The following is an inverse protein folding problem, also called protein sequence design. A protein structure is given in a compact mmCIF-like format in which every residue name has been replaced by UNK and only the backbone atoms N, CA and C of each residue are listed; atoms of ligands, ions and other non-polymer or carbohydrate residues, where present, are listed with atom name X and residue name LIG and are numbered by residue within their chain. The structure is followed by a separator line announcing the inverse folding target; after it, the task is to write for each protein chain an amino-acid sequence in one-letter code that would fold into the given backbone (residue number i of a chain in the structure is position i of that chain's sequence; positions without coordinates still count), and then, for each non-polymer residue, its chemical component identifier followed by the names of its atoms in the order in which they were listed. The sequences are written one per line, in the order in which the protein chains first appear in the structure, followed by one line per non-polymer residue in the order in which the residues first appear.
data_IF_934408447414
#
_entry.id   IF_934408447414
#
_cell.length_a   1.000
_cell.length_b   1.000
_cell.length_c   1.000
_cell.angle_alpha   90.00
_cell.angle_beta   90.00
_cell.angle_gamma   90.00
#
_symmetry.space_group_name_H-M   'P 1'
#
loop_
_entity.id
_entity.type
_entity.pdbx_description
1 polymer ?
#
# COMPACT_ATOMS: atom_id res chain seq x y z
N UNK A 1 -16.52 -19.61 0.40
CA UNK A 1 -15.77 -18.51 -0.17
C UNK A 1 -13.89 -19.18 -0.42
N UNK A 2 -14.05 -19.33 -1.51
CA UNK A 2 -12.81 -20.04 -1.60
C UNK A 2 -11.29 -18.94 -1.70
N UNK A 3 -10.57 -18.78 -0.63
CA UNK A 3 -9.63 -18.06 -0.48
C UNK A 3 -9.02 -17.27 -1.99
N UNK A 4 -8.88 -15.92 -1.86
CA UNK A 4 -8.22 -15.69 -3.35
C UNK A 4 -7.21 -16.38 -3.53
N UNK A 5 -6.62 -16.59 -4.86
CA UNK A 5 -5.17 -16.57 -5.39
C UNK A 5 -3.90 -16.20 -4.35
N UNK A 6 -2.93 -17.03 -3.95
CA UNK A 6 -1.92 -16.50 -3.15
C UNK A 6 -1.51 -15.24 -4.26
N UNK A 7 -0.71 -14.21 -3.36
CA UNK A 7 -0.38 -13.24 -4.11
C UNK A 7 1.23 -13.63 -4.23
N UNK A 8 1.56 -13.70 -5.74
CA UNK A 8 3.14 -13.89 -6.11
C UNK A 8 3.78 -12.89 -5.97
N UNK A 9 4.89 -13.20 -5.19
CA UNK A 9 6.31 -12.30 -5.33
C UNK A 9 5.95 -11.45 -6.34
N UNK A 10 6.16 -10.20 -6.09
CA UNK A 10 6.63 -9.54 -7.01
C UNK A 10 8.12 -9.13 -5.84
N UNK A 11 9.09 -9.58 -6.23
CA UNK A 11 10.23 -9.29 -5.55
C UNK A 11 11.46 -7.87 -5.50
N UNK A 12 10.50 -7.08 -4.80
CA UNK A 12 11.28 -6.17 -4.97
C UNK A 12 12.50 -6.18 -3.73
N UNK A 13 13.34 -6.52 -5.15
CA UNK A 13 15.19 -7.03 -4.63
C UNK A 13 15.77 -5.53 -3.57
N UNK A 14 15.44 -5.40 -2.81
CA UNK A 14 16.30 -4.12 -1.53
C UNK A 14 17.63 -4.95 -1.96
N UNK A 15 18.80 -4.41 -2.60
CA UNK A 15 20.64 -4.75 -2.33
C UNK A 15 20.86 -3.47 -1.77
N UNK A 16 22.11 -3.70 -0.63
CA UNK A 16 22.59 -3.03 0.27
C UNK A 16 23.78 -3.13 -0.50
N UNK A 17 24.48 -2.35 -1.43
CA UNK A 17 26.11 -2.20 -1.60
C UNK A 17 26.61 -1.67 -0.68
N UNK A 18 27.61 -2.39 -0.26
CA UNK A 18 28.93 -2.38 0.66
C UNK A 18 29.72 -2.41 -0.42
N UNK A 19 31.00 -1.37 -0.09
CA UNK A 19 32.19 -0.92 -0.54
C UNK A 19 32.76 -1.63 -1.55
N UNK A 20 33.20 -1.16 -3.17
CA UNK A 20 34.08 -1.97 -3.61
C UNK A 20 35.25 -0.84 -4.09
N UNK A 21 35.41 0.29 -3.49
CA UNK A 21 36.04 0.87 -3.62
C UNK A 21 37.22 1.72 -2.81
N UNK A 22 36.99 1.48 -1.83
CA UNK A 22 37.57 2.14 -0.29
C UNK A 22 38.81 1.07 -0.46
N UNK A 23 40.26 1.99 0.12
CA UNK A 23 41.54 1.23 0.50
C UNK A 23 41.74 0.45 1.88
N UNK A 24 42.11 -0.60 2.12
CA UNK A 24 41.73 -1.77 3.01
C UNK A 24 42.02 -1.12 4.20
N UNK A 25 42.89 -0.10 4.72
CA UNK A 25 42.74 0.54 5.54
C UNK A 25 41.68 1.02 6.85
N UNK A 26 40.57 1.32 5.88
CA UNK A 26 39.69 1.96 6.18
C UNK A 26 38.39 0.89 6.86
N UNK A 27 38.36 -0.32 5.90
CA UNK A 27 37.61 -1.52 6.21
C UNK A 27 37.59 -2.37 7.83
N UNK A 28 38.22 -1.59 8.40
CA UNK A 28 38.50 -1.88 9.91
C UNK A 28 37.67 -1.63 11.30
N UNK A 29 36.28 -0.68 10.60
CA UNK A 29 35.59 0.15 11.61
C UNK A 29 34.13 -0.49 11.51
N UNK A 30 33.65 -0.83 10.30
CA UNK A 30 32.09 -1.73 10.26
C UNK A 30 32.56 -2.83 9.44
N UNK A 31 32.24 -3.61 10.73
CA UNK A 31 32.10 -5.03 10.19
C UNK A 31 30.46 -4.71 9.68
N UNK A 32 30.10 -5.56 8.40
CA UNK A 32 28.85 -5.71 8.16
C UNK A 32 27.73 -6.29 8.93
N UNK A 33 27.19 -5.47 10.21
CA UNK A 33 26.27 -6.68 10.86
C UNK A 33 25.23 -7.15 9.86
N UNK A 34 25.31 -8.32 10.27
CA UNK A 34 24.37 -9.08 9.25
C UNK A 34 23.23 -8.77 9.87
N UNK A 35 21.86 -8.73 8.80
CA UNK A 35 20.56 -8.57 9.31
C UNK A 35 20.25 -9.37 10.00
N UNK A 36 19.10 -9.21 11.31
CA UNK A 36 18.45 -9.92 11.58
C UNK A 36 17.17 -10.12 10.84
N UNK A 37 16.61 -10.56 10.31
CA UNK A 37 15.40 -11.35 9.55
C UNK A 37 14.56 -12.02 9.49
N UNK A 38 13.23 -11.47 9.54
CA UNK A 38 11.87 -12.35 9.47
C UNK A 38 11.24 -12.24 7.96
N UNK A 39 10.68 -12.74 7.70
CA UNK A 39 9.29 -12.86 6.82
C UNK A 39 8.14 -13.91 6.76
N UNK A 40 7.16 -13.28 6.69
CA UNK A 40 5.81 -13.73 6.75
C UNK A 40 4.81 -13.02 6.12
N UNK A 41 3.60 -12.95 6.66
CA UNK A 41 2.40 -12.02 5.46
C UNK A 41 1.72 -11.11 6.91
N UNK A 42 1.24 -10.03 6.12
CA UNK A 42 0.75 -8.81 6.65
C UNK A 42 -0.18 -8.79 5.54
N UNK A 43 -1.55 -8.65 6.04
CA UNK A 43 -2.56 -7.94 5.46
C UNK A 43 -3.22 -8.73 4.06
N UNK A 44 -2.32 -10.67 4.28
CA UNK A 44 -2.67 -11.03 2.80
C UNK A 44 -1.77 -10.43 2.07
N UNK A 45 -0.28 -9.64 2.43
CA UNK A 45 0.52 -9.68 1.28
C UNK A 45 1.78 -10.35 2.17
N UNK A 46 3.12 -11.08 1.06
CA UNK A 46 4.03 -11.43 1.40
C UNK A 46 5.15 -9.86 2.44
N UNK A 47 5.59 -10.01 3.90
CA UNK A 47 6.46 -9.20 4.41
C UNK A 47 7.76 -9.26 5.00
N UNK A 48 8.68 -8.33 5.19
CA UNK A 48 9.63 -8.75 5.27
C UNK A 48 10.12 -7.56 6.18
N UNK A 49 10.71 -8.51 7.42
CA UNK A 49 11.78 -7.18 7.59
C UNK A 49 13.29 -7.55 7.97
N UNK A 50 14.12 -6.40 8.22
CA UNK A 50 15.46 -6.73 8.36
C UNK A 50 15.88 -5.58 8.99
N UNK A 51 16.24 -5.83 10.01
CA UNK A 51 16.77 -4.94 11.52
C UNK A 51 18.16 -4.83 11.01
N UNK A 52 19.13 -4.16 11.29
CA UNK A 52 20.73 -4.04 10.84
C UNK A 52 20.78 -3.47 12.87
N UNK A 53 21.23 -4.33 13.76
CA UNK A 53 21.09 -4.12 15.34
C UNK A 53 22.71 -5.18 15.70
N UNK A 54 23.42 -4.22 16.67
CA UNK A 54 24.88 -5.21 17.03
C UNK A 54 24.42 -6.85 18.14
N UNK A 55 23.43 -6.04 18.66
CA UNK A 55 22.65 -7.49 19.43
C UNK A 55 21.56 -8.00 18.21
N UNK A 56 22.15 -9.30 18.23
CA UNK A 56 20.66 -10.14 17.99
C UNK A 56 19.19 -10.29 18.72
N UNK A 57 19.44 -10.88 20.03
CA UNK A 57 18.39 -10.53 21.15
C UNK A 57 17.93 -9.41 20.97
N UNK A 58 18.36 -8.73 20.98
CA UNK A 58 17.45 -6.97 21.02
C UNK A 58 16.86 -7.00 19.63
N UNK A 59 17.27 -7.55 18.60
CA UNK A 59 16.81 -7.28 17.12
C UNK A 59 15.50 -7.90 17.35
N UNK A 60 15.40 -9.50 17.36
CA UNK A 60 14.34 -10.53 17.75
C UNK A 60 13.45 -9.95 18.49
N UNK A 61 13.51 -9.24 19.90
CA UNK A 61 12.76 -8.72 20.81
C UNK A 61 11.69 -7.26 19.78
N UNK A 62 12.19 -6.40 18.65
CA UNK A 62 12.09 -5.70 17.86
C UNK A 62 11.03 -6.68 17.28
N UNK A 63 11.49 -7.31 16.79
CA UNK A 63 11.02 -8.33 15.86
C UNK A 63 9.48 -8.59 16.42
N UNK A 64 9.37 -9.24 17.64
CA UNK A 64 8.47 -9.58 17.80
C UNK A 64 6.93 -8.79 18.50
N UNK A 65 7.91 -7.56 18.66
CA UNK A 65 6.74 -6.21 19.15
C UNK A 65 6.34 -5.65 17.97
N UNK A 66 6.89 -6.08 16.62
CA UNK A 66 6.76 -5.26 15.36
C UNK A 66 5.57 -6.21 14.77
N UNK A 67 5.80 -7.80 15.30
CA UNK A 67 4.30 -8.76 14.90
C UNK A 67 3.05 -8.48 15.29
N UNK A 68 3.17 -8.27 17.01
CA UNK A 68 2.16 -7.90 17.81
C UNK A 68 1.72 -6.49 17.51
N UNK A 69 1.73 -5.50 17.31
CA UNK A 69 1.83 -4.16 16.43
C UNK A 69 0.69 -4.55 15.52
N UNK A 70 1.38 -5.25 14.62
CA UNK A 70 0.78 -5.69 12.76
C UNK A 70 -0.52 -6.72 13.46
N UNK A 71 -0.58 -7.54 14.25
CA UNK A 71 -1.99 -8.57 14.73
C UNK A 71 -3.16 -7.59 15.25
N UNK A 72 -2.42 -6.63 16.06
CA UNK A 72 -3.35 -5.56 16.71
C UNK A 72 -4.52 -4.71 15.58
N UNK A 73 -3.33 -4.25 14.45
CA UNK A 73 -3.77 -3.43 13.57
C UNK A 73 -4.59 -4.17 12.60
N UNK A 74 -4.25 -5.49 12.25
CA UNK A 74 -5.09 -6.57 11.77
C UNK A 74 -6.24 -6.47 12.16
N UNK A 75 -6.76 -6.44 13.78
CA UNK A 75 -7.95 -6.67 14.81
C UNK A 75 -8.59 -5.25 14.59
N UNK A 76 -7.92 -4.47 13.79
CA UNK A 76 -8.80 -2.88 13.48
C UNK A 76 -9.34 -3.15 11.60
N UNK A 77 -8.34 -3.06 10.64
CA UNK A 77 -8.62 -2.94 9.49
C UNK A 77 -8.61 -4.29 8.51
N UNK A 78 -8.35 -5.18 8.96
CA UNK A 78 -8.75 -6.27 8.07
C UNK A 78 -10.54 -6.89 7.48
N UNK A 79 -10.73 -6.68 5.94
CA UNK A 79 -12.10 -7.06 5.48
C UNK A 79 -11.97 -8.50 5.96
N UNK A 80 -11.55 -9.18 6.60
CA UNK A 80 -11.37 -10.56 6.41
C UNK A 80 -11.81 -11.46 8.15
N UNK A 81 -11.53 -10.59 8.55
CA UNK A 81 -12.05 -10.69 10.14
C UNK A 81 -13.11 -9.79 10.45
N UNK A 82 -14.13 -11.26 11.06
CA UNK A 82 -15.79 -10.42 11.28
C UNK A 82 -15.36 -9.97 12.57
N UNK A 83 -14.51 -9.88 13.08
CA UNK A 83 -14.27 -9.24 14.14
C UNK A 83 -13.24 -7.91 14.36
N UNK A 84 -13.18 -7.50 13.58
CA UNK A 84 -12.25 -6.28 13.13
C UNK A 84 -13.69 -4.59 13.35
N UNK A 85 -12.13 -3.99 13.61
CA UNK A 85 -13.75 -2.79 13.80
C UNK A 85 -14.10 -2.50 12.45
N UNK A 86 -12.90 -2.28 11.12
CA UNK A 86 -13.58 -2.04 9.62
C UNK A 86 -15.26 -2.80 9.46
N UNK A 87 -14.62 -4.19 9.65
CA UNK A 87 -15.98 -5.37 9.59
C UNK A 87 -16.97 -4.80 10.28
N UNK A 88 -16.98 -4.91 11.71
CA UNK A 88 -17.77 -3.85 12.28
C UNK A 88 -18.38 -3.23 12.07
N UNK A 89 -17.91 -1.93 11.11
CA UNK A 89 -18.27 -0.57 10.79
C UNK A 89 -19.28 -0.97 9.48
N UNK A 90 -18.18 -1.80 8.65
CA UNK A 90 -19.01 -2.52 7.35
C UNK A 90 -20.59 -2.86 7.57
N UNK A 91 -20.70 -3.53 8.78
CA UNK A 91 -21.90 -4.59 9.00
C UNK A 91 -22.88 -4.05 9.38
N UNK A 92 -22.80 -2.84 10.32
CA UNK A 92 -22.97 -2.21 11.20
C UNK A 92 -23.93 -1.27 10.56
N UNK A 93 -23.11 -0.17 9.79
CA UNK A 93 -23.33 1.30 9.09
C UNK A 93 -22.66 2.09 10.22
N UNK A 94 -22.54 1.86 11.70
CA UNK A 94 -21.66 2.72 12.81
C UNK A 94 -20.27 1.86 13.62
N UNK A 95 -19.82 2.63 14.60
CA UNK A 95 -19.04 1.97 15.21
C UNK A 95 -19.00 3.09 16.62
N UNK A 96 -18.75 2.54 17.61
CA UNK A 96 -19.12 3.32 19.08
C UNK A 96 -17.74 2.98 19.37
N UNK A 97 -16.89 3.97 20.02
CA UNK A 97 -15.87 3.75 20.42
C UNK A 97 -14.74 3.64 19.46
N UNK A 98 -14.63 4.07 18.13
CA UNK A 98 -13.24 3.44 17.46
C UNK A 98 -11.98 3.18 18.15
N UNK A 99 -11.85 2.57 17.39
CA UNK A 99 -10.13 2.45 17.46
C UNK A 99 -9.07 3.52 17.23
N UNK A 100 -8.51 3.99 17.64
CA UNK A 100 -8.08 6.03 17.62
C UNK A 100 -6.88 5.38 16.13
N UNK A 101 -6.49 4.63 15.92
CA UNK A 101 -5.90 4.10 14.43
C UNK A 101 -6.86 3.75 13.09
N UNK A 102 -8.39 3.75 13.41
CA UNK A 102 -9.17 3.57 12.86
C UNK A 102 -9.88 5.20 12.15
N UNK A 103 -9.96 5.93 13.26
CA UNK A 103 -10.25 7.83 13.41
C UNK A 103 -9.12 8.08 12.39
N UNK A 104 -7.27 7.76 12.70
CA UNK A 104 -6.81 8.43 12.07
C UNK A 104 -6.67 8.44 10.63
N UNK A 105 -6.62 6.85 10.37
CA UNK A 105 -7.14 6.33 9.15
C UNK A 105 -7.76 6.90 8.00
N UNK A 106 -8.82 6.98 8.72
CA UNK A 106 -10.01 7.02 7.96
C UNK A 106 -9.80 9.43 7.54
N UNK A 107 -9.15 9.93 8.86
CA UNK A 107 -8.82 11.12 8.04
C UNK A 107 -8.11 11.38 7.54
N UNK A 108 -7.05 10.59 7.39
CA UNK A 108 -6.14 10.37 6.58
C UNK A 108 -6.63 10.32 5.22
N UNK A 109 -7.64 9.08 4.99
CA UNK A 109 -8.13 8.59 3.89
C UNK A 109 -9.18 10.17 3.25
N UNK A 110 -9.80 10.57 3.79
CA UNK A 110 -10.98 11.94 3.84
C UNK A 110 -9.33 12.79 3.32
N UNK A 111 -8.51 13.32 3.78
CA UNK A 111 -7.14 14.18 3.20
C UNK A 111 -7.03 13.77 1.42
N UNK A 112 -6.64 12.52 1.64
CA UNK A 112 -5.90 11.94 0.08
C UNK A 112 -7.29 11.89 -1.10
N UNK A 113 -8.11 11.47 -0.51
CA UNK A 113 -9.28 11.77 -1.35
C UNK A 113 -9.79 13.21 -1.89
N UNK A 114 -9.73 14.00 -0.91
CA UNK A 114 -9.60 15.81 -1.24
C UNK A 114 -8.74 16.12 -1.87
N UNK A 115 -7.25 15.50 -1.84
CA UNK A 115 -6.14 15.81 -2.70
C UNK A 115 -6.46 15.88 -3.83
N UNK A 116 -6.57 14.41 -4.31
CA UNK A 116 -7.16 13.57 -5.25
C UNK A 116 -8.44 13.84 -6.09
N UNK A 117 -8.89 14.76 -5.56
CA UNK A 117 -10.20 14.85 -6.06
C UNK A 117 -11.89 13.72 -6.40
N UNK A 118 -11.34 12.28 -5.54
CA UNK A 118 -12.48 11.13 -4.72
C UNK A 118 -11.21 10.22 -5.97
N UNK A 119 -10.30 10.37 -6.29
CA UNK A 119 -9.93 8.97 -7.24
C UNK A 119 -9.50 7.96 -6.17
N UNK A 120 -8.47 8.45 -5.26
CA UNK A 120 -8.68 7.79 -3.52
C UNK A 120 -10.10 7.94 -2.85
N UNK A 121 -11.26 6.53 -2.90
CA UNK A 121 -11.73 6.67 -1.96
C UNK A 121 -12.11 5.59 -1.36
N UNK A 122 -11.96 5.12 0.43
CA UNK A 122 -11.98 3.84 0.92
C UNK A 122 -13.53 3.33 0.73
N UNK A 123 -14.91 4.44 0.49
CA UNK A 123 -16.04 4.02 -0.14
C UNK A 123 -16.18 3.17 -1.16
N UNK A 124 -14.95 2.34 -2.03
CA UNK A 124 -15.56 1.91 -3.17
C UNK A 124 -15.49 0.30 -3.02
N UNK A 125 -16.13 -0.18 -1.83
CA UNK A 125 -15.82 -1.48 -0.93
C UNK A 125 -17.77 -1.98 -1.88
N UNK A 126 -18.13 -1.11 -2.16
CA UNK A 126 -19.48 -1.54 -2.89
C UNK A 126 -19.76 -1.59 -4.04
N UNK A 127 -18.38 -1.40 -4.94
CA UNK A 127 -18.02 -1.78 -6.42
C UNK A 127 -17.56 -2.90 -6.08
N UNK A 128 -16.67 -3.32 -5.31
CA UNK A 128 -16.08 -4.53 -5.29
C UNK A 128 -16.95 -5.71 -5.28
N UNK A 129 -17.88 -5.43 -4.37
CA UNK A 129 -18.75 -6.51 -4.31
C UNK A 129 -19.96 -6.92 -5.62
N UNK A 130 -20.09 -5.84 -6.01
CA UNK A 130 -20.96 -6.18 -7.88
C UNK A 130 -20.52 -6.74 -8.60
N UNK A 131 -18.52 -6.48 -8.35
CA UNK A 131 -17.57 -7.34 -9.58
C UNK A 131 -17.45 -8.55 -9.15
N UNK A 132 -16.70 -8.93 -8.00
CA UNK A 132 -17.27 -9.86 -7.33
C UNK A 132 -18.16 -11.05 -7.33
N UNK A 133 -19.13 -10.47 -7.06
CA UNK A 133 -20.51 -11.14 -7.07
C UNK A 133 -21.08 -11.71 -8.68
N UNK A 134 -20.94 -10.48 -9.50
CA UNK A 134 -21.37 -11.01 -10.83
C UNK A 134 -19.76 -11.90 -11.44
N UNK A 135 -18.45 -12.15 -11.19
CA UNK A 135 -17.85 -13.22 -11.72
C UNK A 135 -17.47 -14.29 -11.10
N UNK A 136 -18.24 -14.59 -9.70
CA UNK A 136 -18.55 -15.52 -9.05
C UNK A 136 -19.58 -16.70 -9.36
N UNK A 137 -20.02 -15.83 -10.91
CA UNK A 137 -21.24 -16.89 -11.86
C UNK A 137 -20.47 -17.92 -12.72
N UNK A 138 -20.71 -18.74 -12.71
CA UNK A 138 -20.75 -19.83 -13.66
C UNK A 138 -20.55 -19.20 -15.26
N UNK A 139 -21.60 -18.55 -15.32
CA UNK A 139 -22.01 -17.45 -16.65
C UNK A 139 -22.37 -16.47 -16.39
N UNK A 140 -20.90 -15.86 -16.00
CA UNK A 140 -20.57 -14.57 -16.30
C UNK A 140 -20.42 -13.75 -17.53
N UNK A 141 -20.77 -12.82 -17.87
CA UNK A 141 -20.43 -11.95 -18.92
C UNK A 141 -19.19 -11.74 -18.63
N UNK A 142 -17.94 -11.93 -19.99
CA UNK A 142 -16.97 -11.06 -19.61
C UNK A 142 -16.78 -9.99 -20.04
N UNK A 143 -17.55 -9.18 -20.17
CA UNK A 143 -17.83 -7.46 -20.40
C UNK A 143 -18.39 -6.90 -19.06
N UNK A 144 -17.83 -7.90 -17.83
CA UNK A 144 -18.88 -7.46 -16.45
C UNK A 144 -19.50 -7.13 -16.18
N UNK A 145 -20.38 -6.49 -15.24
CA UNK A 145 -21.50 -6.32 -14.31
C UNK A 145 -22.07 -5.39 -15.65
N UNK A 146 -23.72 -5.91 -15.16
CA UNK A 146 -24.48 -4.59 -15.88
C UNK A 146 -24.19 -3.51 -15.13
N UNK A 147 -24.34 -2.59 -16.59
CA UNK A 147 -24.26 -0.71 -15.82
C UNK A 147 -25.33 -0.44 -14.97
N UNK A 148 -26.34 -0.91 -14.60
CA UNK A 148 -27.21 -0.29 -14.14
C UNK A 148 -26.56 -0.83 -12.57
N UNK A 149 -26.35 -2.19 -12.34
CA UNK A 149 -26.08 -2.26 -11.14
C UNK A 149 -23.94 -1.51 -10.62
N UNK A 150 -23.65 -1.41 -11.27
CA UNK A 150 -22.32 -0.19 -11.30
C UNK A 150 -22.99 1.27 -10.84
N UNK A 151 -24.31 1.87 -11.81
CA UNK A 151 -24.72 2.85 -11.07
C UNK A 151 -25.61 2.71 -10.14
N UNK A 152 -25.53 1.37 -8.98
CA UNK A 152 -26.73 1.36 -8.22
C UNK A 152 -25.49 1.28 -6.99
N UNK A 153 -24.28 0.75 -7.23
CA UNK A 153 -22.93 0.75 -6.30
C UNK A 153 -22.29 1.95 -6.28
N UNK A 154 -22.40 2.80 -7.47
CA UNK A 154 -21.94 4.09 -7.02
C UNK A 154 -22.69 5.20 -6.28
N UNK A 155 -23.66 4.99 -6.30
CA UNK A 155 -24.82 6.18 -5.09
C UNK A 155 -24.22 5.67 -3.72
N UNK A 156 -23.36 4.54 -3.65
CA UNK A 156 -23.15 4.47 -2.19
C UNK A 156 -21.54 4.44 -1.85
N UNK A 157 -20.76 5.15 -2.61
CA UNK A 157 -19.38 5.56 -2.65
C UNK A 157 -19.43 7.00 -2.94
N UNK A 158 -19.32 7.41 -2.17
CA UNK A 158 -18.67 8.93 -1.36
C UNK A 158 -18.00 8.86 -0.09
N UNK A 159 -16.78 9.12 -0.04
CA UNK A 159 -15.72 9.88 0.72
C UNK A 159 -16.26 10.69 1.86
N UNK A 160 -17.07 11.62 0.83
CA UNK A 160 -17.91 12.73 2.07
C UNK A 160 -18.76 12.52 2.94
N UNK A 161 -19.58 11.45 2.35
CA UNK A 161 -20.81 10.87 3.04
C UNK A 161 -20.12 9.97 4.84
N UNK A 162 -18.99 9.91 4.42
CA UNK A 162 -18.22 8.78 6.20
C UNK A 162 -18.34 10.16 7.42
N UNK A 163 -18.99 10.08 8.09
CA UNK A 163 -19.16 10.71 9.19
C UNK A 163 -17.98 10.20 10.66
N UNK A 164 -16.59 10.90 10.49
CA UNK A 164 -15.95 10.17 11.37
C UNK A 164 -15.76 11.51 12.52
N UNK A 165 -16.07 10.84 13.61
CA UNK A 165 -15.88 11.28 15.25
C UNK A 165 -15.08 10.15 16.32
N UNK A 166 -13.90 11.02 17.30
CA UNK A 166 -13.40 9.77 17.35
C UNK A 166 -14.78 9.31 18.61
N UNK A 167 -15.85 9.64 18.79
CA UNK A 167 -16.85 8.60 19.92
C UNK A 167 -17.72 7.99 18.97
N UNK A 168 -17.52 8.33 17.08
CA UNK A 168 -18.66 7.71 16.74
C UNK A 168 -18.34 7.74 15.09
N UNK A 169 -18.44 6.70 14.27
CA UNK A 169 -17.88 6.72 13.22
C UNK A 169 -19.68 6.18 12.48
N UNK A 170 -20.03 6.75 11.33
CA UNK A 170 -21.19 6.68 10.50
C UNK A 170 -20.66 6.38 9.19
N UNK A 171 -21.73 5.39 8.45
CA UNK A 171 -22.26 5.16 7.15
C UNK A 171 -23.51 5.77 6.83
N UNK A 172 -23.60 6.02 5.57
CA UNK A 172 -24.84 6.16 4.98
C UNK A 172 -25.29 4.43 4.60
N UNK A 173 -27.08 4.48 4.59
CA UNK A 173 -27.30 3.03 4.34
C UNK A 173 -26.37 2.64 3.01
N UNK A 174 -26.28 1.14 2.47
CA UNK A 174 -25.48 0.61 1.52
C UNK A 174 -23.89 0.87 1.26
N UNK A 175 -23.53 2.28 1.73
CA UNK A 175 -21.63 2.12 1.94
C UNK A 175 -21.13 0.92 2.82
N UNK A 176 -20.22 1.28 2.06
CA UNK A 176 -18.99 -0.09 2.54
C UNK A 176 -17.68 0.77 2.41
N UNK A 177 -16.77 0.07 3.37
CA UNK A 177 -15.16 0.73 3.46
C UNK A 177 -14.29 -0.30 3.27
N UNK A 178 -13.45 0.17 2.48
CA UNK A 178 -12.02 -0.85 2.37
C UNK A 178 -10.84 0.51 2.44
N UNK A 179 -9.64 -0.24 3.42
CA UNK A 179 -8.80 0.34 3.47
C UNK A 179 -7.20 -0.05 2.18
N UNK A 180 -7.67 -1.48 1.64
CA UNK A 180 -6.59 -1.65 1.13
C UNK A 180 -5.65 -1.06 0.31
N UNK A 181 -6.04 0.45 0.08
CA UNK A 181 -5.31 1.53 -0.84
C UNK A 181 -4.26 2.06 0.61
N UNK A 182 -4.13 2.07 1.59
CA UNK A 182 -3.46 2.69 2.57
C UNK A 182 -3.63 2.07 4.01
N UNK A 183 -4.00 0.93 4.23
CA UNK A 183 -3.93 0.37 5.53
C UNK A 183 -1.95 -0.22 5.73
N UNK A 184 -1.74 -0.78 4.31
CA UNK A 184 -0.19 -1.55 3.77
C UNK A 184 0.62 -0.71 4.33
N UNK A 185 0.79 0.91 3.84
CA UNK A 185 1.44 2.32 4.16
C UNK A 185 1.33 2.26 5.52
N UNK A 186 0.06 2.26 6.06
CA UNK A 186 0.04 2.71 7.63
C UNK A 186 0.81 2.10 8.46
N UNK A 187 0.36 0.43 8.12
CA UNK A 187 1.28 -0.57 9.25
C UNK A 187 2.80 -0.78 8.80
N UNK A 188 3.18 -0.55 7.56
CA UNK A 188 5.02 -0.12 7.33
C UNK A 188 5.31 1.30 8.23
N UNK A 189 4.41 1.96 8.17
CA UNK A 189 4.69 3.30 8.99
C UNK A 189 4.65 3.05 10.62
N UNK A 190 3.81 2.50 11.05
CA UNK A 190 3.92 2.25 12.22
C UNK A 190 4.81 1.44 13.08
N UNK A 191 4.91 0.31 12.31
CA UNK A 191 6.45 -0.55 12.56
C UNK A 191 7.73 0.13 12.14
N UNK A 192 7.92 0.83 11.12
CA UNK A 192 9.55 1.64 11.40
C UNK A 192 8.88 2.81 12.54
N UNK A 193 8.07 3.23 12.94
CA UNK A 193 8.22 4.32 13.55
C UNK A 193 8.84 3.53 15.33
N UNK A 194 8.04 2.52 15.18
CA UNK A 194 8.01 1.67 16.14
C UNK A 194 9.94 1.19 16.65
N UNK A 195 10.66 0.57 15.59
CA UNK A 195 11.90 0.74 15.55
C UNK A 195 12.50 2.11 15.71
N UNK A 196 12.32 2.92 14.97
CA UNK A 196 12.77 4.19 15.17
C UNK A 196 12.92 5.07 16.59
N UNK A 197 11.58 4.43 17.15
CA UNK A 197 11.32 4.83 18.84
C UNK A 197 11.90 4.40 19.79
N UNK A 198 12.86 3.00 19.21
CA UNK A 198 13.51 2.26 19.76
C UNK A 198 14.69 2.39 19.68
N UNK A 199 15.30 3.29 18.97
CA UNK A 199 16.87 3.25 18.97
C UNK A 199 17.30 3.11 17.55
N UNK A 200 16.41 1.98 16.80
CA UNK A 200 16.95 1.55 15.58
C UNK A 200 17.66 2.25 14.91
N UNK A 201 18.98 2.06 14.18
CA UNK A 201 19.19 3.27 13.28
C UNK A 201 19.14 3.06 11.69
N UNK A 202 19.32 1.40 11.79
CA UNK A 202 18.96 0.84 10.24
C UNK A 202 17.96 -0.51 10.22
N UNK A 203 16.83 -0.19 9.57
CA UNK A 203 16.16 -1.01 9.15
C UNK A 203 15.36 -0.78 7.76
N UNK A 204 15.10 -2.06 7.21
CA UNK A 204 14.12 -2.03 6.25
C UNK A 204 12.68 -2.67 6.02
N UNK A 205 11.76 -2.16 5.97
CA UNK A 205 10.40 -2.78 6.42
C UNK A 205 10.07 -2.65 4.92
N UNK A 206 8.60 -4.04 5.01
CA UNK A 206 8.12 -4.24 4.17
C UNK A 206 7.05 -5.04 4.43
N UNK A 207 5.99 -4.28 5.10
CA UNK A 207 4.53 -5.01 4.89
C UNK A 207 3.19 -4.86 4.21
N UNK A 208 3.95 -4.86 2.70
CA UNK A 208 3.19 -4.91 1.86
C UNK A 208 3.75 -3.44 0.53
N UNK A 209 3.93 -2.79 1.63
CA UNK A 209 5.05 -1.45 1.15
C UNK A 209 6.23 -0.91 1.65
N UNK A 210 7.38 -0.79 1.09
CA UNK A 210 8.35 -0.57 1.56
C UNK A 210 8.94 0.74 2.11
N UNK A 211 9.92 0.41 3.19
CA UNK A 211 10.02 1.93 3.81
C UNK A 211 11.76 1.41 4.48
N UNK A 212 12.36 2.73 4.38
CA UNK A 212 13.87 2.80 4.51
C UNK A 212 13.92 3.03 6.13
N UNK A 213 14.77 3.02 6.84
CA UNK A 213 14.65 3.54 8.10
C UNK A 213 16.94 3.73 7.92
N UNK A 214 17.14 5.14 7.92
CA UNK A 214 18.76 4.77 7.71
C UNK A 214 18.86 6.53 8.73
N UNK A 215 19.26 6.67 10.32
CA UNK A 215 19.40 7.80 10.72
C UNK A 215 20.58 8.17 10.61
N UNK A 216 21.58 7.52 9.66
CA UNK A 216 22.81 8.24 9.09
C UNK A 216 22.41 8.75 8.01
N UNK A 217 22.89 10.16 7.60
CA UNK A 217 22.90 10.78 6.13
C UNK A 217 23.87 10.22 5.74
N UNK A 218 24.73 9.39 6.08
CA UNK A 218 26.15 8.58 5.14
C UNK A 218 25.96 7.05 5.14
N UNK A 219 24.62 6.27 5.00
CA UNK A 219 24.56 5.43 5.04
C UNK A 219 23.72 5.20 2.94
N UNK A 220 24.84 4.74 2.86
CA UNK A 220 24.59 4.43 1.21
C UNK A 220 22.85 3.60 1.26
N UNK A 221 21.68 4.55 0.68
CA UNK A 221 20.44 4.00 0.44
C UNK A 221 20.33 2.58 0.45
N UNK A 222 18.41 2.19 0.73
CA UNK A 222 18.71 0.88 0.09
C UNK A 222 18.17 1.13 -2.15
N UNK A 223 18.42 0.22 -2.75
CA UNK A 223 17.82 0.48 -3.93
C UNK A 223 17.00 -0.59 -3.97
N UNK A 224 15.90 0.19 -4.24
CA UNK A 224 14.58 -1.05 -4.57
C UNK A 224 14.22 -0.93 -5.96
N UNK A 225 14.03 -2.23 -6.36
CA UNK A 225 13.66 -2.53 -8.12
C UNK A 225 12.66 -2.17 -8.33
N UNK A 226 12.13 -1.74 -9.81
CA UNK A 226 10.45 -1.18 -10.03
C UNK A 226 10.65 -3.05 -11.09
N UNK A 227 9.52 -3.55 -10.23
CA UNK A 227 9.68 -4.71 -11.81
C UNK A 227 8.69 -4.60 -12.90
N UNK A 228 8.85 -5.43 -13.30
CA UNK A 228 7.71 -4.89 -14.89
C UNK A 228 6.61 -5.43 -14.67
N UNK A 229 5.85 -5.35 -14.96
CA UNK A 229 4.25 -5.93 -14.30
C UNK A 229 3.98 -7.02 -15.32
N UNK A 230 4.60 -6.92 -16.29
CA UNK A 230 4.20 -8.50 -17.35
C UNK A 230 5.19 -9.22 -16.99
N UNK A 231 6.24 -9.13 -16.16
CA UNK A 231 7.52 -10.10 -16.24
C UNK A 231 8.02 -9.81 -14.59
N UNK A 232 7.55 -10.59 -13.80
CA UNK A 232 8.07 -9.82 -12.29
C UNK A 232 9.52 -10.39 -12.11
N UNK A 233 10.29 -10.93 -12.63
CA UNK A 233 11.74 -11.04 -13.19
C UNK A 233 12.51 -10.24 -13.31
N UNK A 234 11.86 -9.43 -14.19
CA UNK A 234 12.76 -8.28 -14.63
C UNK A 234 12.19 -6.91 -13.89
N UNK A 235 13.80 -6.48 -13.92
CA UNK A 235 13.71 -5.04 -13.22
C UNK A 235 13.43 -3.65 -14.20
N UNK A 236 12.88 -3.15 -14.45
CA UNK A 236 12.49 -2.19 -14.96
C UNK A 236 13.46 -0.69 -15.11
N UNK A 237 13.42 -0.65 -13.85
CA UNK A 237 14.19 0.36 -12.87
C UNK A 237 14.96 -0.06 -11.62
N UNK A 238 15.89 1.06 -11.14
CA UNK A 238 16.21 0.59 -9.62
C UNK A 238 15.76 2.15 -9.10
N UNK A 239 15.37 2.16 -7.93
CA UNK A 239 15.27 3.54 -7.33
C UNK A 239 15.93 3.77 -5.63
N UNK A 240 16.75 4.77 -5.63
CA UNK A 240 17.26 4.44 -3.93
C UNK A 240 16.45 5.06 -3.14
N UNK A 241 16.17 4.31 -2.23
CA UNK A 241 15.45 5.13 -0.69
C UNK A 241 16.60 5.53 0.39
N UNK A 242 16.19 6.39 1.05
CA UNK A 242 16.84 7.25 2.03
C UNK A 242 15.97 7.64 3.19
N UNK A 243 15.44 6.89 4.59
CA UNK A 243 13.99 7.11 4.92
C UNK A 243 12.98 7.80 4.77
N UNK A 244 12.59 7.28 3.17
CA UNK A 244 11.61 7.15 2.49
C UNK A 244 10.99 5.98 2.31
N UNK A 245 9.91 5.92 1.62
CA UNK A 245 9.08 4.78 1.29
C UNK A 245 8.37 4.65 -0.16
N UNK A 246 8.26 3.25 -0.64
CA UNK A 246 8.04 3.13 -1.97
C UNK A 246 6.76 2.25 -1.83
N UNK A 247 5.82 2.72 -2.55
CA UNK A 247 4.60 1.57 -2.81
C UNK A 247 4.05 1.76 -4.19
N UNK A 248 3.35 0.51 -4.39
CA UNK A 248 3.32 0.15 -5.76
C UNK A 248 2.24 -0.23 -6.05
N UNK A 249 0.93 0.38 -6.68
CA UNK A 249 -0.39 -0.26 -7.59
C UNK A 249 -0.39 -0.66 -8.17
N UNK A 250 -1.05 -1.66 -8.72
CA UNK A 250 -1.30 -3.12 -9.84
C UNK A 250 -2.31 -3.62 -9.98
N UNK A 251 -2.70 -3.70 -10.79
CA UNK A 251 -4.15 -4.62 -11.45
C UNK A 251 -3.95 -6.30 -11.03
N UNK A 252 -2.41 -6.28 -11.75
CA UNK A 252 -2.22 -7.76 -11.30
C UNK A 252 -2.18 -8.50 -9.92
N UNK A 253 -2.41 -7.09 -8.74
CA UNK A 253 -2.19 -8.13 -7.45
C UNK A 253 -3.71 -8.83 -7.17
N UNK A 254 -4.77 -8.28 -7.34
CA UNK A 254 -5.71 -8.37 -6.82
C UNK A 254 -6.83 -8.77 -8.37
N UNK A 255 -6.64 -9.79 -9.36
CA UNK A 255 -7.91 -9.68 -10.65
C UNK A 255 -9.20 -9.72 -9.54
N UNK A 256 -10.46 -9.43 -11.07
CA UNK A 256 -11.16 -10.26 -10.12
C UNK A 256 -12.38 -10.93 -11.17
N UNK A 257 -11.60 -10.83 -12.33
CA UNK A 257 -11.86 -11.79 -13.43
C UNK A 257 -10.72 -12.86 -13.75
N UNK A 258 -10.84 -13.96 -14.27
CA UNK A 258 -9.76 -14.91 -14.61
C UNK A 258 -9.12 -14.05 -15.74
N UNK A 259 -9.51 -13.40 -16.47
CA UNK A 259 -8.84 -13.07 -17.38
C UNK A 259 -8.09 -11.72 -17.55
N UNK A 260 -8.06 -11.65 -15.72
CA UNK A 260 -7.43 -10.60 -15.19
C UNK A 260 -7.45 -8.80 -16.04
N UNK A 261 -8.50 -8.93 -16.55
CA UNK A 261 -9.50 -7.70 -17.18
C UNK A 261 -9.87 -6.72 -16.51
N UNK A 262 -10.12 -7.36 -15.08
CA UNK A 262 -10.76 -6.30 -14.00
C UNK A 262 -10.12 -6.76 -13.23
N UNK A 263 -9.80 -5.43 -11.88
CA UNK A 263 -9.10 -5.53 -10.39
C UNK A 263 -9.76 -4.19 -9.35
N UNK A 264 -9.37 -4.65 -8.86
CA UNK A 264 -9.18 -4.08 -6.92
C UNK A 264 -9.56 -2.51 -7.23
N UNK A 265 -8.20 -2.32 -8.13
CA UNK A 265 -8.38 -0.72 -8.60
C UNK A 265 -9.49 -0.08 -9.52
N UNK A 266 -10.29 0.87 -8.40
CA UNK A 266 -11.52 1.37 -8.95
C UNK A 266 -11.47 2.47 -9.39
N UNK A 267 -11.58 3.36 -10.51
CA UNK A 267 -12.48 4.91 -10.70
C UNK A 267 -13.42 5.01 -9.94
N UNK A 268 -13.35 5.45 -8.57
CA UNK A 268 -14.68 5.88 -7.95
C UNK A 268 -15.94 7.09 -8.83
N UNK A 269 -15.23 7.66 -10.18
CA UNK A 269 -16.25 8.25 -10.80
C UNK A 269 -17.13 7.60 -11.56
N UNK A 270 -16.57 6.31 -12.02
CA UNK A 270 -17.09 5.85 -13.24
C UNK A 270 -17.68 4.42 -12.57
N UNK A 271 -17.34 4.00 -11.71
CA UNK A 271 -16.94 2.45 -11.11
C UNK A 271 -16.13 1.31 -11.80
N UNK A 272 -14.90 2.09 -12.78
CA UNK A 272 -14.52 1.23 -13.64
C UNK A 272 -13.58 0.88 -12.79
N UNK A 273 -13.47 -1.03 -13.46
CA UNK A 273 -12.48 -1.53 -12.28
C UNK A 273 -11.45 -1.88 -13.14
N UNK A 274 -10.77 -0.98 -13.85
CA UNK A 274 -9.45 -1.17 -15.37
C UNK A 274 -8.66 0.12 -14.69
N UNK A 275 -7.98 -0.17 -14.38
CA UNK A 275 -6.70 1.34 -14.13
C UNK A 275 -6.03 1.52 -15.68
N UNK A 276 -5.77 2.88 -15.54
CA UNK A 276 -5.11 3.74 -16.75
C UNK A 276 -3.87 2.77 -17.04
N UNK A 277 -3.07 2.70 -15.92
CA UNK A 277 -1.72 2.24 -15.80
C UNK A 277 -1.34 0.66 -15.41
N UNK A 278 -0.40 -0.07 -15.91
CA UNK A 278 -0.68 -1.67 -15.65
C UNK A 278 0.31 -1.44 -14.42
N UNK A 279 0.59 -0.58 -13.98
CA UNK A 279 1.48 -0.48 -12.21
C UNK A 279 1.86 1.34 -12.15
N UNK A 280 1.80 1.42 -10.93
CA UNK A 280 1.91 2.95 -10.35
C UNK A 280 3.22 2.72 -8.86
N UNK A 281 4.21 3.02 -9.31
CA UNK A 281 5.10 3.49 -7.75
C UNK A 281 5.12 4.86 -8.18
N UNK A 282 4.60 4.70 -5.85
CA UNK A 282 5.23 6.11 -6.02
C UNK A 282 6.09 6.17 -4.07
N UNK A 283 6.72 7.07 -4.72
CA UNK A 283 7.85 7.20 -3.35
C UNK A 283 7.49 8.58 -2.61
N UNK A 284 7.52 7.90 -1.50
CA UNK A 284 7.14 9.01 -0.43
C UNK A 284 7.91 9.50 1.26
N UNK A 285 7.69 10.48 2.07
CA UNK A 285 8.44 9.99 2.89
C UNK A 285 7.88 9.38 3.83
N UNK A 286 6.55 9.03 3.69
CA UNK A 286 5.89 7.67 4.51
C UNK A 286 5.30 6.79 3.95
N UNK A 287 5.25 5.31 4.15
CA UNK A 287 4.46 4.53 3.08
C UNK A 287 3.06 4.85 3.26
N UNK A 288 2.18 4.81 4.30
CA UNK A 288 1.23 5.95 3.90
C UNK A 288 0.56 7.16 2.74
N UNK A 289 1.62 7.54 2.60
CA UNK A 289 1.45 8.72 1.43
C UNK A 289 1.74 8.20 0.34
N UNK A 290 2.46 6.87 0.03
CA UNK A 290 2.93 6.54 -1.23
C UNK A 290 1.71 5.61 -1.52
N UNK A 291 1.02 4.75 -0.76
CA UNK A 291 0.37 3.71 -0.76
C UNK A 291 -1.33 4.80 -1.85
N UNK A 292 -1.61 5.77 -1.10
CA UNK A 292 -2.29 6.49 -1.16
C UNK A 292 -2.71 6.82 -2.11
N UNK A 293 -1.56 7.30 -2.89
CA UNK A 293 -1.14 7.61 -3.96
C UNK A 293 -1.02 7.25 -5.12
N UNK A 294 -0.27 6.09 -4.98
CA UNK A 294 -0.35 5.23 -5.90
C UNK A 294 -1.79 4.24 -6.10
N UNK A 295 -2.59 4.24 -5.59
CA UNK A 295 -3.77 3.59 -5.77
C UNK A 295 -4.40 4.92 -6.50
N UNK A 296 -4.85 6.20 -6.27
CA UNK A 296 -5.57 7.52 -6.51
C UNK A 296 -4.44 7.79 -8.25
N UNK A 297 -3.54 7.29 -8.68
CA UNK A 297 -2.62 7.85 -9.32
C UNK A 297 -2.66 6.36 -10.79
N UNK A 298 -3.17 5.03 -10.28
CA UNK A 298 -3.45 3.87 -11.52
C UNK A 298 -5.12 4.61 -11.74
N UNK A 299 -6.14 5.87 -11.39
CA UNK A 299 -6.97 6.07 -12.57
C UNK A 299 -6.73 7.20 -12.63
N UNK A 300 -5.39 8.62 -12.49
CA UNK A 300 -5.81 9.42 -13.09
C UNK A 300 -4.60 9.68 -14.13
N UNK A 301 -5.07 10.88 -15.14
CA UNK A 301 -4.32 11.00 -16.58
C UNK A 301 -3.21 11.08 -15.79
N UNK A 302 -2.08 11.76 -16.79
CA UNK A 302 -0.34 11.86 -16.45
C UNK A 302 -0.43 13.34 -15.94
N UNK A 303 -0.68 13.69 -16.90
CA UNK A 303 -0.87 15.55 -16.75
C UNK A 303 -0.96 16.41 -15.25
N UNK A 304 -2.34 15.91 -14.30
CA UNK A 304 -2.88 16.01 -13.38
C UNK A 304 -1.84 15.33 -12.13
N UNK A 305 -1.44 13.55 -12.67
CA UNK A 305 -0.40 13.51 -11.49
C UNK A 305 0.78 13.91 -11.45
N UNK A 306 1.29 14.56 -12.83
CA UNK A 306 2.82 15.43 -12.70
C UNK A 306 2.35 16.67 -11.90
N UNK A 307 1.29 16.99 -11.87
CA UNK A 307 0.54 18.23 -11.20
C UNK A 307 0.71 17.86 -9.93
N UNK A 308 0.29 16.94 -9.33
CA UNK A 308 0.55 16.45 -7.93
C UNK A 308 1.82 16.40 -6.94
N UNK A 309 2.16 15.39 -8.29
CA UNK A 309 3.75 15.01 -8.24
C UNK A 309 4.55 16.22 -7.80
N UNK A 310 4.76 17.17 -7.92
CA UNK A 310 5.73 18.54 -8.33
C UNK A 310 4.54 19.16 -6.70
N UNK A 311 3.48 19.40 -6.74
CA UNK A 311 3.09 20.16 -5.57
C UNK A 311 3.25 19.23 -4.25
N UNK A 312 3.45 17.88 -3.81
CA UNK A 312 3.77 17.40 -2.95
C UNK A 312 5.45 16.89 -2.40
N UNK A 313 6.13 17.14 -3.78
CA UNK A 313 7.57 17.01 -3.87
C UNK A 313 7.74 15.13 -3.37
N UNK A 314 6.88 14.90 -4.41
CA UNK A 314 6.92 12.87 -4.31
C UNK A 314 7.81 12.79 -5.89
N UNK A 315 8.28 11.04 -6.00
CA UNK A 315 8.18 10.68 -6.99
C UNK A 315 7.46 9.55 -7.48
N UNK A 316 6.73 9.95 -8.55
CA UNK A 316 6.21 8.87 -9.43
C UNK A 316 6.85 8.22 -10.64
N UNK A 317 6.05 6.49 -10.72
CA UNK A 317 6.94 5.85 -11.91
C UNK A 317 5.70 4.84 -12.19
N UNK A 318 5.01 5.00 -13.78
CA UNK A 318 3.98 4.83 -14.45
C UNK A 318 4.54 3.40 -15.17
N UNK A 319 4.33 2.21 -15.60
CA UNK A 319 4.49 1.61 -16.62
C UNK A 319 2.45 1.84 -17.41
N UNK A 320 2.60 2.30 -18.76
CA UNK A 320 1.77 1.91 -19.36
C UNK A 320 1.52 0.79 -19.93
N UNK A 321 0.40 0.98 -20.63
CA UNK A 321 -0.15 -0.03 -21.01
C UNK A 321 0.40 -1.13 -22.37
N UNK A 322 1.33 -0.13 -22.96
CA UNK A 322 2.56 -0.47 -23.71
C UNK A 322 3.68 -0.79 -23.29
N UNK A 323 4.16 -1.01 -22.25
CA UNK A 323 5.37 -1.40 -21.45
C UNK A 323 5.85 0.06 -21.13
N UNK A 324 6.20 0.72 -21.95
CA UNK A 324 6.71 2.14 -21.63
C UNK A 324 6.75 2.82 -20.01
N UNK A 325 7.75 2.75 -19.58
CA UNK A 325 7.78 3.46 -17.90
C UNK A 325 8.00 4.61 -18.08
N UNK A 326 7.05 5.73 -17.83
CA UNK A 326 6.91 7.06 -17.58
C UNK A 326 7.26 7.36 -15.85
N UNK A 327 8.63 8.16 -15.74
CA UNK A 327 8.79 9.34 -14.57
C UNK A 327 8.52 9.93 -14.33
N UNK A 328 7.84 11.01 -13.25
CA UNK A 328 7.54 11.90 -12.69
C UNK A 328 7.69 12.06 -11.47
N UNK A 329 9.11 13.76 -11.68
CA UNK A 329 9.79 13.94 -10.52
C UNK A 329 9.13 15.41 -10.01
N UNK A 330 8.77 15.41 -8.51
CA UNK A 330 8.09 16.77 -8.09
C UNK A 330 10.02 17.38 -7.66
N UNK A 331 10.10 18.65 -8.43
CA UNK A 331 11.21 19.73 -7.80
C UNK A 331 11.01 19.60 -6.02
N UNK A 332 11.93 19.52 -5.64
CA UNK A 332 12.48 19.61 -4.18
C UNK A 332 12.39 21.38 -3.62
#
# INVERSE_FOLDING_TARGET
MNPPARRRFLGIIAASSALALAPSFLRRAHAAISPTRWQGVALGADAELRLYHPDRQAAEQLIERALQELRRLEGVFSLYRDDSALSILNRQGFLVDPPSDLVRLLSESRHYADLTGGLFDPSVQPLWRVYADHFARPDASQDGPAQADIARALRCVSYQDIKIDPQRIELQPGMALTLNGIAQGYITDRVTDLFRNAGLERALVDMGEIRGLDATANATGWRVGLADPMSPDQILAQVPISNQALATSGGYGTPLDAAGQYSHLFDPHSGRARPLYRSVSVMASTATTADALSTAFSNMPLERTAALVRSLGVQAWMVLPDGQLVAQTGEA
#
